data_IF_077616057307
#
_entry.id   IF_077616057307
#
_cell.length_a   1.000
_cell.length_b   1.000
_cell.length_c   1.000
_cell.angle_alpha   90.00
_cell.angle_beta   90.00
_cell.angle_gamma   90.00
#
_symmetry.space_group_name_H-M   'P 1'
#
loop_
_entity.id
_entity.type
_entity.pdbx_description
1 polymer ?
#
# COMPACT_ATOMS: atom_id res chain seq x y z
N UNK A 1 -6.55 6.54 -13.20
CA UNK A 1 -6.35 7.81 -12.37
C UNK A 1 -4.76 7.73 -12.96
N UNK A 2 -4.24 9.09 -12.66
CA UNK A 2 -2.52 9.22 -13.21
C UNK A 2 -1.59 8.86 -12.15
N UNK A 3 -0.43 8.94 -12.30
CA UNK A 3 0.74 8.77 -10.67
C UNK A 3 0.58 9.65 -9.80
N UNK A 4 0.48 10.58 -10.62
CA UNK A 4 0.17 12.45 -9.61
C UNK A 4 -1.34 11.83 -8.60
N UNK A 5 -2.12 11.88 -9.29
CA UNK A 5 -3.20 11.98 -8.72
C UNK A 5 -3.43 10.89 -7.73
N UNK A 6 -2.94 9.59 -7.55
CA UNK A 6 -2.71 8.49 -7.06
C UNK A 6 -1.74 9.14 -5.54
N UNK A 7 -0.81 9.73 -5.51
CA UNK A 7 0.20 10.10 -4.64
C UNK A 7 -0.85 11.39 -3.92
N UNK A 8 -1.11 12.26 -4.46
CA UNK A 8 -2.00 13.68 -3.96
C UNK A 8 -3.29 13.04 -3.21
N UNK A 9 -3.81 12.27 -3.66
CA UNK A 9 -4.83 11.59 -2.74
C UNK A 9 -4.15 10.62 -1.83
N UNK A 10 -3.15 9.89 -1.64
CA UNK A 10 -2.65 9.21 -0.25
C UNK A 10 -2.23 10.86 0.33
N UNK A 11 -1.46 11.46 0.04
CA UNK A 11 -0.52 12.57 0.91
C UNK A 11 -1.73 13.29 1.40
N UNK A 12 -2.69 13.63 1.17
CA UNK A 12 -3.81 14.03 1.59
C UNK A 12 -4.35 12.94 2.86
N UNK A 13 -4.90 11.93 2.51
CA UNK A 13 -5.46 10.95 3.45
C UNK A 13 -4.87 10.63 4.50
N UNK A 14 -3.90 10.33 3.99
CA UNK A 14 -2.69 9.68 5.13
C UNK A 14 -2.26 10.38 6.09
N UNK A 15 -2.85 11.88 6.42
CA UNK A 15 -2.91 12.58 7.85
C UNK A 15 -4.16 12.29 8.60
N UNK A 16 -5.13 11.82 7.89
CA UNK A 16 -6.38 11.41 8.90
C UNK A 16 -6.52 9.73 9.22
N UNK A 17 -5.11 9.00 8.70
CA UNK A 17 -5.06 7.90 9.10
C UNK A 17 -4.38 7.79 10.37
N UNK A 18 -4.75 7.15 11.37
CA UNK A 18 -4.24 6.33 12.19
C UNK A 18 -3.01 5.52 12.16
N UNK A 19 -1.61 5.89 12.34
CA UNK A 19 -0.40 5.56 12.54
C UNK A 19 -0.52 3.72 12.84
N UNK A 20 -1.50 2.79 13.55
CA UNK A 20 -1.57 1.92 13.88
C UNK A 20 -2.52 0.83 12.60
N UNK A 21 -2.88 2.10 11.48
CA UNK A 21 -3.41 1.27 10.58
C UNK A 21 -3.29 1.82 8.77
N UNK A 22 -1.97 2.69 8.92
CA UNK A 22 -1.38 3.41 7.88
C UNK A 22 -1.18 1.85 6.82
N UNK A 23 -0.88 1.46 7.24
CA UNK A 23 0.01 -0.15 6.04
C UNK A 23 -1.45 -0.69 5.15
N UNK A 24 -2.89 -0.71 6.90
CA UNK A 24 -3.69 -1.36 6.01
C UNK A 24 -4.33 -0.61 5.21
N UNK A 25 -4.79 0.37 5.59
CA UNK A 25 -5.20 1.54 4.92
C UNK A 25 -4.34 1.90 2.99
N UNK A 26 -2.97 1.59 3.52
CA UNK A 26 -2.12 1.77 1.84
C UNK A 26 -2.71 0.56 1.21
N UNK A 27 -2.95 -0.49 1.65
CA UNK A 27 -3.09 -1.65 0.84
C UNK A 27 -4.75 -2.21 0.58
N UNK A 28 -5.42 -1.48 1.42
CA UNK A 28 -7.16 -0.79 0.97
C UNK A 28 -7.07 -0.05 -0.29
N UNK A 29 -6.20 1.18 0.09
CA UNK A 29 -6.45 2.25 -1.26
C UNK A 29 -5.76 1.80 -2.34
N UNK A 30 -4.46 0.81 -2.54
CA UNK A 30 -3.96 0.29 -3.55
C UNK A 30 -4.98 -1.26 -4.13
N UNK A 31 -5.88 -2.08 -3.31
CA UNK A 31 -6.84 -2.47 -4.03
C UNK A 31 -8.03 -2.15 -4.78
N UNK A 32 -8.37 -0.97 -4.03
CA UNK A 32 -9.31 -0.02 -4.69
C UNK A 32 -9.37 0.55 -6.37
N UNK A 33 -7.73 1.08 -6.13
CA UNK A 33 -6.84 1.59 -7.48
C UNK A 33 -7.01 0.40 -8.46
N UNK A 34 -6.92 -0.63 -8.29
CA UNK A 34 -6.43 -2.03 -8.78
C UNK A 34 -8.29 -2.58 -9.24
N UNK A 35 -9.37 -2.61 -8.42
CA UNK A 35 -10.55 -2.60 -8.76
C UNK A 35 -11.34 -1.67 -9.71
N UNK A 36 -10.33 -0.47 -9.64
CA UNK A 36 -10.99 0.35 -10.69
C UNK A 36 -10.48 0.71 -12.30
N UNK A 37 -9.30 -0.63 -12.24
CA UNK A 37 -8.77 -0.72 -13.61
C UNK A 37 -7.76 0.14 -13.74
N UNK A 38 -6.77 0.63 -12.86
CA UNK A 38 -5.78 0.76 -12.72
C UNK A 38 -4.57 -0.35 -13.09
N UNK A 39 -3.76 0.58 -13.71
CA UNK A 39 -2.88 -0.66 -14.70
C UNK A 39 -1.77 -0.84 -13.30
N UNK A 40 -0.95 -1.58 -13.97
CA UNK A 40 0.28 -2.17 -13.29
C UNK A 40 1.35 -1.65 -13.41
N UNK A 41 1.37 -0.89 -14.38
CA UNK A 41 2.70 -0.06 -15.10
C UNK A 41 2.51 1.24 -14.04
N UNK A 42 0.82 1.93 -13.94
CA UNK A 42 1.05 3.23 -13.31
C UNK A 42 1.24 3.33 -11.45
N UNK A 43 0.68 2.27 -11.27
CA UNK A 43 1.15 1.69 -9.70
C UNK A 43 2.76 1.63 -9.42
N UNK A 44 3.37 0.84 -10.36
CA UNK A 44 4.78 0.91 -10.41
C UNK A 44 5.66 2.49 -10.40
N UNK A 45 4.97 2.99 -11.58
CA UNK A 45 5.61 4.48 -11.36
C UNK A 45 5.36 5.52 -10.42
N UNK A 46 4.20 4.78 -9.32
CA UNK A 46 4.13 5.45 -8.07
C UNK A 46 5.09 5.12 -7.12
N UNK A 47 5.83 3.70 -7.47
CA UNK A 47 6.76 3.39 -6.49
C UNK A 47 7.89 4.83 -6.01
N UNK A 48 8.60 4.76 -4.59
CA UNK A 48 9.25 5.72 -4.44
C UNK A 48 8.59 7.05 -3.65
N UNK A 49 7.31 7.18 -3.79
CA UNK A 49 6.59 8.11 -3.54
C UNK A 49 6.43 8.41 -2.05
N UNK A 50 5.96 7.27 -1.38
CA UNK A 50 5.61 7.06 -0.13
C UNK A 50 5.88 5.48 0.34
N UNK A 51 6.55 5.34 1.12
CA UNK A 51 6.90 3.95 1.74
C UNK A 51 5.81 3.14 2.09
N UNK A 52 4.69 3.19 2.21
CA UNK A 52 3.53 2.84 2.91
C UNK A 52 3.05 1.74 1.36
N UNK A 53 2.98 2.91 0.51
CA UNK A 53 2.29 2.88 -0.98
C UNK A 53 3.51 1.99 -1.77
N UNK A 54 4.50 1.64 -1.19
CA UNK A 54 5.48 1.19 -1.83
C UNK A 54 5.68 -0.27 -0.99
N UNK A 55 5.13 -0.62 0.19
CA UNK A 55 5.11 -1.49 0.51
C UNK A 55 3.89 -2.31 -0.03
N UNK A 56 2.52 -1.55 0.11
CA UNK A 56 1.30 -2.32 -0.82
C UNK A 56 1.32 -2.32 -2.16
N UNK A 57 1.81 -1.42 -3.12
CA UNK A 57 2.14 -2.13 -4.57
C UNK A 57 3.24 -2.90 -4.46
N UNK A 58 4.23 -3.17 -3.38
CA UNK A 58 4.92 -4.83 -4.25
C UNK A 58 4.06 -6.08 -3.46
N UNK A 59 2.99 -5.94 -2.24
CA UNK A 59 2.33 -6.76 -2.04
C UNK A 59 1.23 -6.61 -3.27
N UNK A 60 0.47 -6.23 -3.55
CA UNK A 60 -0.24 -5.73 -4.72
C UNK A 60 0.16 -6.81 -5.70
N UNK A 61 1.41 -6.41 -6.52
CA UNK A 61 2.06 -7.27 -7.86
C UNK A 61 2.73 -8.55 -7.26
N UNK A 62 2.63 -9.19 -6.44
CA UNK A 62 3.36 -10.10 -5.76
C UNK A 62 4.80 -10.15 -6.22
N UNK A 63 5.34 -9.38 -5.84
CA UNK A 63 7.12 -8.67 -6.47
C UNK A 63 7.17 -9.03 -4.98
N UNK A 64 7.91 -10.46 -4.76
CA UNK A 64 8.76 -10.83 -3.16
C UNK A 64 9.40 -10.12 -2.90
N UNK A 65 9.59 -8.91 -2.38
CA UNK A 65 10.09 -8.50 -1.14
C UNK A 65 10.18 -9.22 -0.11
N UNK A 66 10.90 -10.61 -0.12
CA UNK A 66 10.75 -11.65 0.81
C UNK A 66 10.85 -11.15 2.35
N UNK A 67 10.59 -10.33 2.88
CA UNK A 67 11.14 -9.94 3.69
C UNK A 67 10.48 -8.76 5.16
N UNK A 68 9.01 -9.03 5.27
CA UNK A 68 8.17 -8.11 6.07
C UNK A 68 7.35 -9.49 6.67
N UNK A 69 8.19 -10.39 7.64
CA UNK A 69 7.80 -11.52 8.59
C UNK A 69 7.31 -10.02 9.67
N UNK A 70 6.65 -9.88 9.74
CA UNK A 70 5.98 -8.87 11.19
C UNK A 70 4.93 -9.73 11.72
N UNK A 71 5.76 -10.41 12.57
CA UNK A 71 4.97 -10.95 13.84
C UNK A 71 3.34 -10.39 13.87
N UNK A 72 2.74 -12.11 14.07
CA UNK A 72 1.54 -12.45 14.22
C UNK A 72 1.81 -12.04 15.48
N UNK A 73 0.98 -11.42 16.70
CA UNK A 73 0.47 -11.34 17.69
C UNK A 73 -0.10 -12.23 18.62
N UNK A 74 -0.42 -13.16 17.76
CA UNK A 74 -1.31 -14.41 18.26
C UNK A 74 -0.45 -15.99 18.68
N UNK A 75 0.61 -15.71 18.21
CA UNK A 75 1.46 -16.96 18.48
C UNK A 75 1.38 -17.58 19.76
N UNK A 76 1.41 -16.67 20.62
CA UNK A 76 1.81 -17.01 22.56
C UNK A 76 0.28 -17.25 22.81
N UNK A 77 -0.37 -18.50 22.48
CA UNK A 77 -1.23 -19.01 23.35
C UNK A 77 -1.84 -20.39 22.73
N UNK A 78 -0.49 -21.38 22.85
CA UNK A 78 -1.35 -22.71 23.50
C UNK A 78 -0.29 -23.54 24.58
#
# INVERSE_FOLDING_TARGET
MDEGQIVDVWTLFKEYVDKKSIEVAAERYIDMLADYGVDDHTLTSVLGSDNHLDAAINYFLDVEEENFAEDDPWEDED
#
